data_IF_585536144908
#
_entry.id   IF_585536144908
#
_cell.length_a   1.000
_cell.length_b   1.000
_cell.length_c   1.000
_cell.angle_alpha   90.00
_cell.angle_beta   90.00
_cell.angle_gamma   90.00
#
_symmetry.space_group_name_H-M   'P 1'
#
loop_
_entity.id
_entity.type
_entity.pdbx_description
1 polymer ?
#
# COMPACT_ATOMS: atom_id res chain seq x y z
N UNK A 1 -30.62 4.60 -17.75
CA UNK A 1 -29.38 4.18 -18.98
C UNK A 1 -28.60 2.77 -17.71
N UNK A 2 -28.54 1.59 -17.91
CA UNK A 2 -27.74 0.88 -16.66
C UNK A 2 -26.61 0.80 -16.90
N UNK A 3 -25.24 1.34 -16.45
CA UNK A 3 -23.52 1.23 -16.78
C UNK A 3 -23.57 0.28 -16.25
N UNK A 4 -23.67 -0.96 -16.87
CA UNK A 4 -22.95 -1.92 -17.00
C UNK A 4 -21.06 -2.24 -17.36
N UNK A 5 -21.02 -1.93 -15.96
CA UNK A 5 -19.64 -1.62 -15.65
C UNK A 5 -19.08 -3.32 -16.61
N UNK A 6 -17.99 -3.43 -16.87
CA UNK A 6 -17.57 -4.59 -17.62
C UNK A 6 -16.64 -5.44 -16.50
N UNK A 7 -17.95 -6.31 -16.05
CA UNK A 7 -16.87 -7.35 -15.03
C UNK A 7 -15.81 -7.91 -16.06
N UNK A 8 -15.00 -7.67 -15.13
CA UNK A 8 -13.65 -8.40 -15.50
C UNK A 8 -14.56 -10.31 -14.93
N UNK A 9 -14.93 -10.34 -16.44
CA UNK A 9 -15.74 -12.12 -16.36
C UNK A 9 -14.63 -13.08 -16.12
N UNK A 10 -13.91 -13.25 -14.75
CA UNK A 10 -13.80 -14.02 -14.20
C UNK A 10 -15.05 -14.77 -13.19
N UNK A 11 -15.03 -16.00 -13.97
CA UNK A 11 -16.18 -16.43 -13.32
C UNK A 11 -15.54 -17.17 -12.05
N UNK A 12 -16.13 -16.67 -10.92
CA UNK A 12 -16.01 -17.30 -9.69
C UNK A 12 -16.58 -18.67 -9.12
N UNK A 13 -17.11 -18.82 -10.41
CA UNK A 13 -18.76 -20.08 -10.07
C UNK A 13 -17.72 -21.35 -10.25
N UNK A 14 -16.54 -21.63 -11.01
CA UNK A 14 -15.98 -22.46 -11.77
C UNK A 14 -14.79 -22.83 -10.93
N UNK A 15 -14.20 -22.46 -9.77
CA UNK A 15 -13.24 -22.93 -9.05
C UNK A 15 -12.37 -24.47 -8.40
N UNK A 16 -13.62 -25.40 -9.16
CA UNK A 16 -12.82 -26.46 -9.04
C UNK A 16 -11.31 -26.79 -10.01
N UNK A 17 -10.40 -27.30 -8.89
CA UNK A 17 -9.25 -27.37 -9.65
C UNK A 17 -9.46 -28.63 -10.84
N UNK A 18 -8.80 -28.38 -12.12
CA UNK A 18 -8.99 -29.39 -13.02
C UNK A 18 -7.55 -30.33 -12.67
N UNK A 19 -7.36 -31.50 -13.03
CA UNK A 19 -6.61 -32.87 -13.03
C UNK A 19 -5.32 -32.34 -12.95
N UNK A 20 -4.84 -31.52 -13.64
CA UNK A 20 -3.01 -30.71 -13.71
C UNK A 20 -3.01 -29.66 -12.99
N UNK A 21 -3.96 -29.00 -12.55
CA UNK A 21 -3.92 -28.15 -11.31
C UNK A 21 -3.58 -29.19 -9.84
N UNK A 22 -4.72 -30.32 -9.45
CA UNK A 22 -4.94 -30.77 -8.78
C UNK A 22 -3.51 -31.85 -8.58
N UNK A 23 -3.07 -32.69 -9.50
CA UNK A 23 -1.78 -32.86 -9.45
C UNK A 23 -0.30 -32.12 -8.94
N UNK A 24 -0.65 -30.84 -9.28
CA UNK A 24 0.44 -29.92 -8.59
C UNK A 24 0.22 -29.33 -7.15
N UNK A 25 -0.86 -29.48 -6.66
CA UNK A 25 -1.22 -29.14 -5.49
C UNK A 25 -0.73 -30.48 -4.28
N UNK A 26 -1.23 -31.48 -5.00
CA UNK A 26 -0.13 -32.63 -4.62
C UNK A 26 1.31 -32.72 -4.72
N UNK A 27 1.76 -32.62 -5.43
CA UNK A 27 3.36 -31.81 -5.71
C UNK A 27 3.94 -30.88 -4.30
N UNK A 28 2.91 -30.08 -4.18
CA UNK A 28 3.32 -28.79 -3.45
C UNK A 28 3.56 -29.47 -1.64
N UNK A 29 2.18 -30.35 -1.15
CA UNK A 29 2.22 -30.49 -0.56
C UNK A 29 3.37 -32.13 -0.17
N UNK A 30 3.47 -32.58 -0.98
CA UNK A 30 4.66 -33.49 -0.81
C UNK A 30 6.19 -32.98 -0.55
N UNK A 31 6.27 -32.03 -1.03
CA UNK A 31 7.48 -30.88 -0.83
C UNK A 31 7.85 -30.11 0.39
N UNK A 32 6.06 -29.64 0.53
CA UNK A 32 6.08 -29.06 2.06
C UNK A 32 6.34 -29.76 3.17
N UNK A 33 5.92 -30.94 2.96
CA UNK A 33 6.22 -32.60 4.00
C UNK A 33 7.95 -32.88 3.65
N UNK A 34 8.43 -32.85 2.32
CA UNK A 34 9.62 -32.80 2.87
C UNK A 34 10.84 -31.54 3.40
N UNK A 35 10.66 -30.73 3.06
CA UNK A 35 11.43 -29.77 3.39
C UNK A 35 11.19 -28.99 4.97
N UNK A 36 9.52 -29.05 5.56
CA UNK A 36 9.34 -29.33 6.97
C UNK A 36 9.97 -27.66 7.87
N UNK A 37 10.32 -27.57 8.49
CA UNK A 37 10.66 -26.11 9.14
C UNK A 37 11.41 -25.11 8.17
N UNK A 38 12.05 -25.67 7.13
CA UNK A 38 13.43 -25.38 6.12
C UNK A 38 12.05 -24.33 5.10
N UNK A 39 11.24 -24.42 4.93
CA UNK A 39 10.11 -23.96 4.21
C UNK A 39 8.92 -23.04 5.10
N UNK A 40 8.88 -22.01 4.60
CA UNK A 40 7.89 -21.26 4.92
C UNK A 40 7.08 -20.54 3.63
N UNK A 41 5.22 -20.81 3.41
CA UNK A 41 4.93 -20.19 2.14
C UNK A 41 4.01 -19.05 2.94
N UNK A 42 4.25 -17.79 2.21
CA UNK A 42 3.17 -16.54 2.73
C UNK A 42 2.21 -16.19 1.47
N UNK A 43 1.16 -16.01 1.77
CA UNK A 43 -0.08 -15.95 1.15
C UNK A 43 -0.83 -14.63 1.10
N UNK A 44 -0.41 -13.47 0.18
CA UNK A 44 -1.24 -12.67 0.28
C UNK A 44 -2.98 -12.50 0.40
N UNK A 45 -3.63 -11.88 1.18
CA UNK A 45 -5.17 -11.89 1.07
C UNK A 45 -5.94 -12.13 -0.25
N UNK A 46 -5.14 -11.79 -1.18
CA UNK A 46 -6.26 -11.66 -2.66
C UNK A 46 -5.47 -12.43 -3.55
N UNK A 47 -4.80 -13.66 -3.40
CA UNK A 47 -4.35 -14.52 -3.75
C UNK A 47 -5.31 -15.96 -4.00
N UNK A 48 -5.80 -16.38 -4.82
CA UNK A 48 -7.21 -17.24 -5.21
C UNK A 48 -6.75 -18.66 -4.49
N UNK A 49 -8.13 -19.06 -3.74
CA UNK A 49 -8.02 -20.09 -3.25
C UNK A 49 -7.34 -20.99 -3.62
N UNK A 50 -6.45 -21.73 -5.04
CA UNK A 50 -6.20 -22.54 -5.26
C UNK A 50 -4.40 -22.42 -4.86
N UNK A 51 -4.03 -21.19 -4.48
CA UNK A 51 -2.82 -20.72 -3.93
C UNK A 51 -2.83 -20.37 -2.62
N UNK A 52 -3.91 -20.01 -1.68
CA UNK A 52 -3.86 -19.80 -0.43
C UNK A 52 -4.11 -21.22 0.28
N UNK A 53 -4.60 -21.95 -0.06
CA UNK A 53 -4.74 -23.64 0.11
C UNK A 53 -3.16 -24.04 1.14
N UNK A 54 -2.48 -23.51 -0.39
CA UNK A 54 -0.68 -23.83 -0.01
C UNK A 54 -0.04 -22.98 1.35
N UNK A 55 -0.42 -21.38 1.56
CA UNK A 55 -0.22 -20.75 2.60
C UNK A 55 0.03 -21.55 4.05
N UNK A 56 0.94 -21.38 4.93
CA UNK A 56 1.18 -21.21 5.76
C UNK A 56 0.90 -20.43 6.65
N UNK A 57 0.90 -18.88 6.49
CA UNK A 57 0.52 -17.69 7.08
C UNK A 57 -0.44 -16.72 5.70
N UNK A 58 -1.25 -16.45 6.38
CA UNK A 58 -2.05 -14.93 5.40
C UNK A 58 -2.05 -13.84 6.12
N UNK A 59 -1.73 -12.68 5.12
CA UNK A 59 -1.89 -11.66 5.41
C UNK A 59 -1.37 -10.51 4.98
N UNK A 60 -1.61 -8.84 5.23
CA UNK A 60 -1.35 -8.53 4.40
C UNK A 60 0.02 -7.98 4.10
N UNK A 61 0.30 -6.94 3.58
CA UNK A 61 2.20 -6.46 2.52
C UNK A 61 2.96 -6.47 4.04
N UNK A 62 2.46 -5.99 4.76
CA UNK A 62 3.43 -5.27 6.19
C UNK A 62 3.25 -6.36 6.88
N UNK A 63 2.48 -7.44 7.26
CA UNK A 63 2.28 -8.73 8.62
C UNK A 63 3.42 -9.36 7.77
N UNK A 64 2.70 -9.98 6.59
CA UNK A 64 3.31 -10.97 5.83
C UNK A 64 4.94 -10.30 6.13
N UNK A 65 5.70 -9.39 5.48
CA UNK A 65 6.69 -9.20 5.72
C UNK A 65 7.61 -9.36 7.54
N UNK A 66 7.06 -8.73 8.45
CA UNK A 66 7.04 -9.19 9.28
C UNK A 66 7.30 -10.52 9.95
N UNK A 67 6.38 -11.40 9.42
CA UNK A 67 6.01 -12.59 10.02
C UNK A 67 7.21 -13.07 9.22
N UNK A 68 7.46 -12.90 7.75
CA UNK A 68 9.10 -13.42 7.42
C UNK A 68 10.38 -13.14 7.96
N UNK A 69 10.66 -12.00 8.48
CA UNK A 69 11.49 -11.35 9.61
C UNK A 69 11.67 -12.29 11.20
N UNK A 70 10.65 -12.94 11.04
CA UNK A 70 9.97 -13.55 12.32
C UNK A 70 10.32 -15.12 12.35
N UNK A 71 10.17 -15.59 11.17
CA UNK A 71 10.72 -17.04 11.05
C UNK A 71 12.22 -17.61 11.12
N UNK A 72 12.29 -18.85 11.21
CA UNK A 72 13.99 -19.38 10.72
C UNK A 72 13.80 -20.25 9.90
N UNK A 73 12.37 -20.27 8.59
CA UNK A 73 12.99 -20.87 7.81
C UNK A 73 13.88 -20.52 6.81
N UNK A 74 14.17 -21.32 6.18
CA UNK A 74 15.77 -21.22 5.19
C UNK A 74 15.16 -20.45 3.58
N UNK A 75 13.94 -20.93 3.43
CA UNK A 75 13.17 -20.69 2.35
C UNK A 75 11.39 -20.28 2.83
N UNK A 76 11.60 -18.81 2.16
CA UNK A 76 9.95 -18.03 1.71
C UNK A 76 9.45 -18.14 0.56
N UNK A 77 8.10 -18.53 0.18
CA UNK A 77 7.71 -18.33 -0.93
C UNK A 77 6.91 -17.41 -0.62
N UNK A 78 7.08 -16.12 -1.26
CA UNK A 78 6.32 -14.78 -0.94
C UNK A 78 5.26 -14.87 -2.21
N UNK A 79 3.87 -15.96 -2.29
CA UNK A 79 2.63 -15.29 -2.83
C UNK A 79 2.30 -13.94 -3.01
N UNK A 80 2.66 -13.44 -3.32
CA UNK A 80 1.69 -11.83 -3.80
C UNK A 80 2.49 -11.01 -4.86
N UNK A 81 3.01 -9.86 -4.86
CA UNK A 81 3.59 -9.30 -5.88
C UNK A 81 4.74 -8.87 -5.34
N UNK A 82 6.03 -8.23 -6.10
CA UNK A 82 6.95 -8.05 -6.09
C UNK A 82 7.66 -6.77 -5.28
N UNK A 83 7.00 -5.95 -4.63
CA UNK A 83 7.59 -5.03 -4.09
C UNK A 83 7.39 -5.77 -2.08
N UNK A 84 6.25 -6.91 -2.67
CA UNK A 84 5.83 -7.67 -1.20
C UNK A 84 6.82 -8.20 -0.58
N UNK A 85 7.85 -8.94 -1.84
CA UNK A 85 8.85 -9.95 -1.71
C UNK A 85 10.12 -8.94 -1.31
N UNK A 86 10.59 -8.22 -2.08
CA UNK A 86 11.59 -7.02 -1.29
C UNK A 86 11.54 -6.54 0.17
N UNK A 87 10.25 -6.67 0.57
CA UNK A 87 10.58 -6.02 1.64
C UNK A 87 10.51 -6.93 2.75
N UNK A 88 9.82 -7.90 2.40
CA UNK A 88 10.01 -9.28 3.39
C UNK A 88 11.87 -9.62 3.36
N UNK A 89 12.57 -9.61 2.02
CA UNK A 89 14.11 -9.35 1.79
C UNK A 89 14.80 -8.94 2.33
N UNK A 90 14.37 -7.12 2.83
CA UNK A 90 15.25 -6.34 3.45
C UNK A 90 15.22 -7.06 4.78
N UNK A 91 13.74 -7.72 5.47
CA UNK A 91 13.70 -7.26 6.63
C UNK A 91 14.27 -8.71 7.56
N UNK A 92 14.05 -10.19 6.34
CA UNK A 92 15.01 -11.30 6.23
C UNK A 92 16.61 -11.38 6.64
N UNK A 93 17.50 -12.04 7.36
CA UNK A 93 18.83 -12.27 7.16
C UNK A 93 19.29 -13.27 6.25
N UNK A 94 20.42 -12.62 6.33
CA UNK A 94 21.28 -13.39 4.63
C UNK A 94 21.35 -14.56 4.75
N UNK A 95 21.14 -15.23 5.66
CA UNK A 95 20.75 -17.03 5.66
C UNK A 95 19.58 -17.45 5.05
N UNK A 96 18.41 -16.48 5.00
CA UNK A 96 17.32 -16.96 4.37
C UNK A 96 16.92 -16.36 3.04
N UNK A 97 16.07 -17.22 2.25
CA UNK A 97 16.18 -17.00 0.88
C UNK A 97 14.16 -15.98 0.26
N UNK A 98 14.21 -15.45 0.34
CA UNK A 98 12.61 -15.24 -0.61
C UNK A 98 12.68 -15.34 -1.46
N UNK A 99 11.45 -16.07 -1.76
CA UNK A 99 11.38 -16.72 -3.20
C UNK A 99 9.85 -16.01 -3.77
N UNK A 100 9.57 -15.40 -4.79
CA UNK A 100 8.69 -14.93 -5.72
C UNK A 100 8.45 -15.57 -6.67
N UNK A 101 7.50 -16.61 -6.89
CA UNK A 101 7.08 -17.38 -8.02
C UNK A 101 7.15 -16.93 -9.55
N UNK A 102 6.63 -15.87 -9.28
CA UNK A 102 6.54 -15.16 -10.78
C UNK A 102 6.71 -13.30 -10.77
N UNK A 103 8.54 -13.31 -11.04
CA UNK A 103 8.76 -11.97 -11.10
C UNK A 103 8.32 -10.95 -12.00
N UNK A 104 7.25 -11.16 -12.86
CA UNK A 104 6.39 -10.32 -13.38
C UNK A 104 4.69 -9.75 -12.29
N UNK A 105 5.19 -10.36 -10.92
CA UNK A 105 3.60 -9.88 -10.57
C UNK A 105 3.91 -8.61 -9.87
N UNK A 106 3.72 -7.45 -10.73
CA UNK A 106 3.48 -6.33 -10.36
C UNK A 106 2.89 -5.49 -9.75
N UNK A 107 2.71 -4.67 -9.47
CA UNK A 107 1.61 -3.28 -8.57
C UNK A 107 1.64 -2.43 -9.70
N UNK A 108 0.74 -1.87 -10.48
CA UNK A 108 0.91 -0.44 -11.11
C UNK A 108 0.84 0.23 -10.44
N UNK A 109 0.76 0.50 -9.21
CA UNK A 109 0.28 2.17 -8.16
C UNK A 109 1.88 1.78 -7.84
N UNK A 110 2.67 1.01 -7.46
CA UNK A 110 3.91 0.84 -6.92
C UNK A 110 5.03 1.15 -8.20
N UNK A 111 4.86 1.00 -9.47
CA UNK A 111 5.61 1.25 -10.65
C UNK A 111 5.38 3.08 -11.12
N UNK A 112 3.98 3.51 -10.62
CA UNK A 112 3.87 4.81 -10.63
C UNK A 112 4.95 5.55 -10.29
N UNK A 113 5.69 5.41 -9.42
CA UNK A 113 6.90 6.35 -8.61
C UNK A 113 8.01 5.38 -9.04
N UNK A 114 8.94 6.05 -10.00
CA UNK A 114 10.42 5.76 -10.11
C UNK A 114 11.56 6.21 -9.53
N UNK A 115 12.49 5.86 -8.85
CA UNK A 115 13.54 6.15 -7.83
C UNK A 115 14.01 8.08 -8.73
N UNK A 116 14.43 7.79 -9.90
CA UNK A 116 14.67 8.84 -11.09
C UNK A 116 14.07 9.81 -11.23
N UNK A 117 12.69 9.81 -11.22
CA UNK A 117 11.88 10.86 -11.21
C UNK A 117 11.38 11.44 -10.12
N UNK A 118 11.31 10.71 -9.06
CA UNK A 118 11.48 10.98 -7.46
C UNK A 118 13.01 11.97 -7.24
N UNK A 119 13.66 11.41 -7.15
CA UNK A 119 14.99 12.80 -7.31
C UNK A 119 14.97 13.59 -8.05
N UNK A 120 14.28 14.07 -8.94
CA UNK A 120 14.09 14.98 -9.98
C UNK A 120 12.75 15.86 -8.68
N UNK A 121 11.84 15.47 -8.56
CA UNK A 121 10.57 15.92 -7.52
C UNK A 121 11.12 16.38 -6.47
N UNK A 122 12.39 15.83 -5.51
CA UNK A 122 12.91 16.35 -4.56
C UNK A 122 13.45 17.89 -4.84
N UNK A 123 14.67 17.75 -5.82
CA UNK A 123 15.04 18.78 -5.58
C UNK A 123 14.21 20.01 -6.50
N UNK A 124 13.30 19.77 -7.01
CA UNK A 124 13.03 21.15 -7.38
C UNK A 124 11.35 21.20 -5.95
N UNK A 125 11.59 20.50 -5.80
CA UNK A 125 10.09 21.11 -4.59
C UNK A 125 11.41 21.15 -3.87
N UNK A 126 12.53 20.85 -3.02
CA UNK A 126 13.24 21.75 -2.51
C UNK A 126 13.42 23.02 -2.99
N UNK A 127 13.56 23.42 -3.76
CA UNK A 127 14.43 24.39 -4.77
C UNK A 127 13.56 25.90 -4.89
N UNK A 128 11.89 25.22 -4.58
CA UNK A 128 11.13 25.99 -4.55
C UNK A 128 9.68 26.46 -3.97
N UNK A 129 10.11 25.04 -2.94
CA UNK A 129 9.40 26.05 -1.75
C UNK A 129 10.42 26.50 -0.79
N UNK A 130 11.59 26.34 -0.40
CA UNK A 130 12.97 26.72 0.46
C UNK A 130 12.95 26.07 1.81
N UNK A 131 12.59 24.79 1.53
CA UNK A 131 12.33 23.81 2.93
C UNK A 131 13.85 23.11 2.41
N UNK A 132 14.34 22.19 3.33
CA UNK A 132 15.87 21.96 3.13
C UNK A 132 15.52 20.21 3.63
N UNK A 133 16.36 19.56 2.64
CA UNK A 133 16.38 17.83 3.05
C UNK A 133 16.96 17.42 4.63
N UNK A 134 16.42 17.13 5.38
CA UNK A 134 17.15 16.31 6.46
C UNK A 134 17.84 15.76 6.54
N UNK A 135 18.70 15.22 5.87
CA UNK A 135 20.35 14.65 5.91
C UNK A 135 20.99 15.73 6.07
N UNK A 136 20.85 17.06 5.57
CA UNK A 136 22.09 17.81 5.41
C UNK A 136 21.11 19.09 6.13
N UNK A 137 20.01 19.61 6.86
CA UNK A 137 19.07 20.72 7.33
C UNK A 137 20.31 20.89 8.73
N UNK A 138 20.18 22.01 9.02
CA UNK A 138 20.75 22.76 10.15
C UNK A 138 19.76 23.20 11.21
N UNK A 139 20.15 22.93 12.16
CA UNK A 139 19.32 22.99 13.57
C UNK A 139 18.20 24.24 13.43
N UNK A 140 17.12 24.10 13.30
CA UNK A 140 15.98 24.92 13.21
C UNK A 140 15.58 25.29 11.89
N UNK A 141 16.38 24.61 10.99
CA UNK A 141 15.71 24.70 9.61
C UNK A 141 14.20 23.74 9.68
N UNK A 142 13.45 24.20 8.65
CA UNK A 142 11.71 23.13 8.28
C UNK A 142 12.55 22.78 7.10
N UNK A 143 11.87 21.27 7.05
CA UNK A 143 11.90 20.90 6.29
C UNK A 143 11.16 19.68 5.49
N UNK A 144 11.38 19.46 3.98
CA UNK A 144 10.62 18.46 3.61
C UNK A 144 10.66 16.94 3.61
N UNK A 145 10.22 16.34 4.15
CA UNK A 145 9.74 14.49 5.06
C UNK A 145 9.39 13.54 3.53
N UNK A 146 10.31 12.89 3.47
CA UNK A 146 9.83 12.04 2.07
C UNK A 146 9.12 10.56 2.56
N UNK A 147 7.91 10.57 2.56
CA UNK A 147 7.53 9.09 3.01
C UNK A 147 6.75 8.51 2.15
N UNK A 148 7.21 7.32 1.94
CA UNK A 148 6.82 6.16 0.85
C UNK A 148 5.37 5.64 1.75
N UNK A 149 4.60 4.84 0.85
CA UNK A 149 3.77 4.19 1.05
C UNK A 149 4.35 2.18 0.80
N UNK A 150 4.11 1.61 1.73
CA UNK A 150 4.83 -0.07 1.77
C UNK A 150 4.97 -0.63 0.00
N UNK A 151 3.90 0.14 -0.11
CA UNK A 151 3.45 -0.49 -1.81
C UNK A 151 4.01 0.45 -2.88
N UNK A 152 5.50 0.04 -2.87
CA UNK A 152 6.91 1.04 -3.49
C UNK A 152 8.11 0.12 -3.98
N UNK A 153 8.73 0.57 -4.97
CA UNK A 153 10.09 -0.61 -4.75
C UNK A 153 11.10 -0.53 -3.49
N UNK A 154 11.80 -1.01 -3.40
CA UNK A 154 13.18 -1.41 -2.53
C UNK A 154 13.39 0.27 -2.51
N UNK A 155 14.09 0.61 -3.63
CA UNK A 155 15.05 1.91 -3.93
C UNK A 155 14.57 3.06 -3.68
N UNK A 156 12.78 2.71 -3.35
CA UNK A 156 12.33 4.07 -3.01
C UNK A 156 12.06 4.54 -0.93
N UNK A 157 12.26 3.24 -0.65
CA UNK A 157 12.10 2.65 0.84
C UNK A 157 14.16 2.97 1.03
N UNK A 158 14.59 2.91 0.47
CA UNK A 158 15.82 3.71 0.51
C UNK A 158 16.35 5.03 0.54
N UNK A 159 15.62 5.72 -0.64
CA UNK A 159 15.32 7.08 -0.50
C UNK A 159 15.38 7.37 0.42
N UNK A 160 13.91 7.04 0.87
CA UNK A 160 13.38 8.20 2.06
C UNK A 160 14.44 7.38 3.47
N UNK A 161 15.20 6.33 3.93
CA UNK A 161 15.93 6.10 4.71
C UNK A 161 17.15 7.24 4.62
N UNK A 162 17.97 7.58 3.20
CA UNK A 162 18.92 8.29 3.00
C UNK A 162 18.53 10.08 3.10
N UNK A 163 17.28 10.73 3.04
CA UNK A 163 16.62 11.38 3.19
C UNK A 163 16.26 11.84 4.31
N UNK A 164 16.27 10.79 5.24
CA UNK A 164 15.69 11.08 6.54
C UNK A 164 13.83 11.12 6.64
N UNK A 165 13.24 10.41 5.72
CA UNK A 165 12.00 9.78 5.91
C UNK A 165 11.60 8.54 6.38
N UNK A 166 10.78 8.06 5.86
CA UNK A 166 9.87 6.75 6.53
C UNK A 166 9.04 6.13 5.71
N UNK A 167 8.84 4.90 5.87
CA UNK A 167 7.76 4.29 5.50
C UNK A 167 6.75 3.76 6.06
N UNK A 168 5.23 3.96 5.22
CA UNK A 168 4.17 4.17 6.31
C UNK A 168 3.10 2.62 5.55
N UNK A 169 2.38 2.30 6.12
CA UNK A 169 1.28 1.02 5.30
C UNK A 169 -0.23 1.92 5.36
N UNK A 170 -1.48 1.85 5.14
CA UNK A 170 -2.50 2.25 5.26
C UNK A 170 -2.88 2.84 6.52
N UNK A 171 -3.06 1.32 7.69
CA UNK A 171 -2.76 1.68 8.93
C UNK A 171 -2.41 2.13 9.19
N UNK A 172 -1.47 2.92 9.43
CA UNK A 172 -0.79 4.14 10.21
C UNK A 172 -0.52 4.82 9.36
N UNK A 173 -0.74 5.50 8.53
CA UNK A 173 -0.21 6.47 7.50
C UNK A 173 -0.44 8.13 8.37
N UNK A 174 -1.68 8.22 9.48
CA UNK A 174 -2.06 9.16 10.21
C UNK A 174 -0.54 9.71 11.15
N UNK A 175 -0.14 8.63 11.59
CA UNK A 175 0.72 8.23 12.78
C UNK A 175 2.05 9.07 12.10
N UNK A 176 2.26 8.21 10.59
CA UNK A 176 3.34 8.46 10.42
C UNK A 176 3.81 9.86 9.74
N UNK A 177 2.70 10.74 9.78
CA UNK A 177 2.72 12.04 9.23
C UNK A 177 2.46 12.55 10.18
N UNK A 178 1.80 12.29 11.79
CA UNK A 178 2.36 13.66 12.51
C UNK A 178 3.90 13.22 12.86
N UNK A 179 4.25 11.74 13.17
CA UNK A 179 5.76 11.27 13.04
C UNK A 179 6.88 12.42 11.89
N UNK A 180 6.24 12.83 11.15
CA UNK A 180 7.13 13.36 9.47
C UNK A 180 6.83 14.83 10.25
N UNK A 181 5.89 15.15 10.68
CA UNK A 181 5.34 17.12 10.92
C UNK A 181 6.39 17.42 11.76
N UNK A 182 6.29 16.19 13.61
CA UNK A 182 7.08 16.64 14.46
C UNK A 182 8.50 16.66 13.86
N UNK A 183 9.21 16.09 12.95
CA UNK A 183 10.30 15.98 12.34
C UNK A 183 10.60 17.71 11.07
N UNK A 184 9.81 17.52 10.55
CA UNK A 184 9.79 18.61 9.14
C UNK A 184 10.09 19.85 9.95
N UNK A 185 9.23 20.92 11.85
CA UNK A 185 9.47 21.72 11.57
C UNK A 185 8.18 22.49 11.49
N UNK A 186 8.03 23.64 11.84
CA UNK A 186 6.41 24.32 12.20
C UNK A 186 6.39 24.70 10.72
N UNK A 187 7.03 25.07 9.28
CA UNK A 187 6.70 25.19 8.38
C UNK A 187 7.01 24.08 7.59
N UNK A 188 7.51 22.91 7.97
CA UNK A 188 8.31 21.81 6.68
C UNK A 188 6.43 20.93 6.30
N UNK A 189 6.73 20.56 5.42
CA UNK A 189 6.19 19.91 4.45
C UNK A 189 6.70 18.37 4.03
N UNK A 190 5.74 17.56 3.58
CA UNK A 190 5.97 15.94 3.48
C UNK A 190 5.82 16.28 2.23
N UNK A 191 6.75 15.12 1.38
CA UNK A 191 6.35 14.80 -0.34
C UNK A 191 6.13 12.83 -0.06
N UNK A 192 4.79 12.94 -0.36
CA UNK A 192 4.32 11.72 -0.32
C UNK A 192 3.90 10.86 -1.61
N UNK A 193 4.34 9.45 -1.32
CA UNK A 193 4.59 8.43 -2.47
C UNK A 193 4.15 7.42 -2.27
N UNK A 194 3.88 6.38 -3.47
CA UNK A 194 3.68 6.81 -4.86
C UNK A 194 1.66 7.35 -4.97
N UNK A 195 1.08 7.08 -3.91
CA UNK A 195 -0.35 7.10 -3.58
C UNK A 195 -1.05 8.77 -3.08
N UNK A 196 -1.37 8.99 -4.27
CA UNK A 196 -1.68 10.49 -3.76
C UNK A 196 -3.09 10.41 -3.16
N UNK A 197 -3.85 9.68 -3.68
CA UNK A 197 -5.00 9.48 -2.39
C UNK A 197 -5.56 8.76 -1.66
N UNK A 198 -4.38 8.12 -0.52
CA UNK A 198 -4.30 7.67 0.62
C UNK A 198 -3.49 9.17 1.55
N UNK A 199 -2.44 9.64 0.65
CA UNK A 199 -1.88 10.96 1.50
C UNK A 199 -3.17 12.08 1.38
N UNK A 200 -3.59 11.99 0.37
CA UNK A 200 -4.95 13.38 0.69
C UNK A 200 -5.85 13.00 2.03
N UNK A 201 -6.35 11.79 1.47
CA UNK A 201 -7.36 11.28 2.76
C UNK A 201 -6.82 11.20 3.88
N UNK A 202 -5.43 10.91 4.37
CA UNK A 202 -5.01 10.83 5.61
C UNK A 202 -4.97 12.77 6.26
N UNK A 203 -4.02 12.96 5.35
CA UNK A 203 -3.76 14.43 5.22
C UNK A 203 -5.24 15.15 6.31
N UNK A 204 -6.48 15.00 5.61
CA UNK A 204 -7.91 15.36 5.16
C UNK A 204 -8.45 15.72 6.91
N UNK A 205 -8.43 13.97 6.88
CA UNK A 205 -8.42 13.05 8.76
C UNK A 205 -7.76 14.15 10.02
N UNK A 206 -6.58 14.26 9.24
CA UNK A 206 -5.96 15.28 10.31
C UNK A 206 -6.06 17.03 10.30
N UNK A 207 -7.30 17.48 9.63
CA UNK A 207 -7.26 18.73 9.67
C UNK A 207 -6.41 19.58 8.56
N UNK A 208 -5.59 18.96 7.92
CA UNK A 208 -4.89 19.66 6.67
C UNK A 208 -5.99 19.91 5.68
N UNK A 209 -6.14 21.27 5.32
CA UNK A 209 -7.17 21.72 4.13
C UNK A 209 -6.49 21.45 2.53
N UNK A 210 -7.52 21.33 1.80
CA UNK A 210 -7.07 21.38 0.61
C UNK A 210 -6.02 22.43 -0.63
N UNK A 211 -5.85 23.65 0.02
CA UNK A 211 -5.37 24.55 -0.40
C UNK A 211 -3.55 24.47 0.12
N UNK A 212 -3.32 22.96 0.90
CA UNK A 212 -2.33 23.06 1.46
C UNK A 212 -1.70 21.68 1.26
N UNK A 213 -2.36 21.82 0.52
CA UNK A 213 -1.97 19.91 -0.54
C UNK A 213 -1.55 20.29 -2.01
N UNK A 214 -0.55 19.84 -2.39
CA UNK A 214 -0.29 20.07 -4.07
C UNK A 214 -0.08 18.60 -4.51
N UNK A 215 -0.40 18.60 -5.98
CA UNK A 215 -0.12 17.25 -6.33
C UNK A 215 0.96 17.42 -7.31
N UNK A 216 1.88 16.43 -7.60
CA UNK A 216 2.90 16.32 -8.16
C UNK A 216 3.07 15.78 -9.32
N UNK A 217 3.24 15.92 -10.40
CA UNK A 217 2.85 15.34 -11.65
C UNK A 217 4.49 14.86 -12.39
N UNK A 218 5.07 14.25 -12.54
CA UNK A 218 6.48 14.01 -13.73
C UNK A 218 6.24 14.05 -14.80
N UNK A 219 7.13 15.15 -15.12
CA UNK A 219 7.29 15.26 -16.74
C UNK A 219 6.53 16.27 -16.69
N UNK A 220 5.50 17.58 -15.82
CA UNK A 220 4.69 18.48 -15.94
C UNK A 220 5.12 19.81 -15.37
N UNK A 221 4.73 20.78 -15.34
CA UNK A 221 4.93 22.16 -14.54
C UNK A 221 4.28 21.56 -13.22
N UNK A 222 5.08 21.99 -12.73
CA UNK A 222 4.32 21.78 -10.91
C UNK A 222 4.69 23.10 -10.18
N UNK A 223 3.55 23.62 -9.55
CA UNK A 223 3.35 24.49 -8.75
C UNK A 223 3.58 24.13 -7.54
N UNK A 224 4.08 24.52 -6.20
CA UNK A 224 4.14 24.30 -4.73
C UNK A 224 3.37 25.66 -4.26
N UNK A 225 2.60 25.62 -4.19
CA UNK A 225 1.77 26.77 -3.03
C UNK A 225 2.46 26.76 -1.57
N UNK A 226 2.68 28.11 -0.97
CA UNK A 226 3.21 28.93 0.20
C UNK A 226 2.56 28.26 1.21
N UNK A 227 3.44 27.76 1.76
CA UNK A 227 2.92 27.32 3.51
C UNK A 227 2.08 25.57 3.04
N UNK A 228 2.27 24.85 1.89
CA UNK A 228 1.98 23.60 1.10
C UNK A 228 2.61 22.60 2.83
N UNK A 229 1.70 21.68 2.82
CA UNK A 229 2.03 20.60 4.14
C UNK A 229 2.13 19.56 3.59
N UNK A 230 1.19 19.03 2.55
CA UNK A 230 1.65 17.81 1.89
C UNK A 230 1.96 17.44 0.07
N UNK A 231 3.22 17.50 -0.48
CA UNK A 231 3.33 17.64 -1.65
C UNK A 231 2.60 15.51 -2.40
N UNK A 232 1.46 15.53 -3.17
CA UNK A 232 1.27 14.41 -3.26
C UNK A 232 1.89 13.83 -4.71
N UNK A 233 2.22 12.63 -4.89
CA UNK A 233 2.59 12.29 -6.09
C UNK A 233 1.36 11.52 -6.76
N UNK A 234 1.30 11.82 -8.27
CA UNK A 234 0.07 11.34 -8.79
C UNK A 234 0.39 10.17 -9.28
N UNK A 235 0.18 9.04 -8.20
CA UNK A 235 0.43 7.66 -8.22
C UNK A 235 -1.40 7.48 -8.00
N UNK A 236 -1.85 6.36 -8.23
CA UNK A 236 -3.28 5.62 -7.30
C UNK A 236 -3.14 4.47 -7.67
N UNK A 237 -3.64 3.65 -7.16
CA UNK A 237 -4.45 2.31 -7.16
C UNK A 237 -5.44 2.42 -8.52
N UNK A 238 -5.36 1.62 -9.22
CA UNK A 238 -6.23 1.22 -10.45
C UNK A 238 -7.51 0.79 -9.77
N UNK A 239 -7.69 -0.30 -8.99
CA UNK A 239 -8.80 -1.05 -8.93
C UNK A 239 -9.35 -0.17 -7.25
N UNK A 240 -9.02 0.89 -6.38
CA UNK A 240 -9.36 1.27 -5.44
C UNK A 240 -10.11 2.43 -6.36
N UNK A 241 -9.61 3.22 -7.68
CA UNK A 241 -10.01 4.41 -8.84
C UNK A 241 -11.29 3.60 -9.59
N UNK A 242 -11.58 2.51 -9.37
CA UNK A 242 -12.70 2.24 -9.71
C UNK A 242 -14.21 2.05 -8.78
N UNK A 243 -13.71 2.31 -7.68
CA UNK A 243 -15.39 2.69 -6.37
C UNK A 243 -15.61 4.18 -6.77
N UNK A 244 -16.86 4.20 -6.53
CA UNK A 244 -17.74 5.54 -7.26
C UNK A 244 -18.58 6.18 -6.28
N UNK A 245 -19.12 7.57 -5.97
CA UNK A 245 -20.27 7.71 -5.35
C UNK A 245 -21.80 7.02 -5.48
N UNK A 246 -21.79 7.34 -7.33
CA UNK A 246 -22.93 6.02 -7.71
C UNK A 246 -23.07 4.70 -7.24
N UNK A 247 -22.37 4.14 -6.64
CA UNK A 247 -22.78 2.56 -6.63
C UNK A 247 -22.77 2.61 -4.96
N UNK A 248 -22.19 3.72 -4.36
CA UNK A 248 -22.71 3.58 -2.96
C UNK A 248 -24.23 3.76 -2.52
N UNK A 249 -24.28 4.86 -3.48
CA UNK A 249 -26.07 5.75 -3.20
C UNK A 249 -26.47 4.00 -3.77
N UNK A 250 -26.51 3.77 -5.22
CA UNK A 250 -27.25 2.56 -5.23
C UNK A 250 -26.89 1.15 -4.72
N UNK A 251 -26.28 1.00 -3.72
CA UNK A 251 -26.09 0.14 -2.59
C UNK A 251 -26.84 0.60 -1.50
N UNK A 252 -26.96 1.76 -1.14
CA UNK A 252 -27.85 2.60 0.18
C UNK A 252 -29.31 2.21 -0.12
N UNK A 253 -29.90 1.96 -1.62
CA UNK A 253 -31.06 2.30 -1.89
C UNK A 253 -31.65 0.69 -1.99
N UNK A 254 -30.55 -0.27 -1.85
CA UNK A 254 -30.93 -1.85 -2.04
C UNK A 254 -30.87 -2.24 -0.57
N UNK A 255 -29.90 -1.61 0.32
CA UNK A 255 -29.84 -2.10 2.08
C UNK A 255 -29.97 -0.32 2.66
N UNK A 256 -30.88 0.01 2.76
CA UNK A 256 -30.88 1.46 3.62
C UNK A 256 -30.23 1.01 5.22
N UNK A 257 -29.93 0.17 5.38
CA UNK A 257 -29.36 -0.37 6.84
C UNK A 257 -27.70 -0.54 6.66
N UNK A 258 -27.65 -0.78 5.56
CA UNK A 258 -26.26 -1.05 5.28
C UNK A 258 -24.99 -0.61 5.22
N UNK A 259 -23.75 -0.66 6.03
CA UNK A 259 -22.86 0.22 6.36
C UNK A 259 -21.62 -0.13 5.13
N UNK A 260 -21.24 1.20 4.59
CA UNK A 260 -20.25 1.36 3.30
C UNK A 260 -18.95 1.59 4.14
N UNK A 261 -17.87 0.89 4.18
CA UNK A 261 -16.56 1.10 4.23
C UNK A 261 -15.67 0.94 3.46
N UNK A 262 -14.77 1.82 2.78
CA UNK A 262 -13.84 1.85 2.29
C UNK A 262 -12.47 1.85 2.18
N UNK A 263 -11.42 1.63 1.47
CA UNK A 263 -10.21 1.64 1.63
C UNK A 263 -9.65 3.06 1.50
N UNK A 264 -8.96 3.90 2.29
CA UNK A 264 -8.04 5.08 1.89
C UNK A 264 -7.75 5.84 0.85
N UNK A 265 -7.21 4.51 -0.11
CA UNK A 265 -6.73 4.68 -1.31
C UNK A 265 -7.99 5.25 -2.56
N UNK A 266 -8.94 4.93 -2.03
CA UNK A 266 -10.04 5.54 -2.92
C UNK A 266 -10.52 7.05 -2.91
N UNK A 267 -10.80 7.58 -4.04
CA UNK A 267 -11.11 8.93 -4.45
C UNK A 267 -11.53 9.44 -3.10
N UNK A 268 -11.69 10.87 -2.96
CA UNK A 268 -11.81 11.12 -1.76
C UNK A 268 -13.24 11.78 -1.85
N UNK A 269 -13.75 11.98 -2.97
CA UNK A 269 -15.28 12.02 -2.70
C UNK A 269 -16.05 10.51 -2.67
N UNK A 270 -14.96 9.26 -2.52
CA UNK A 270 -16.25 8.18 -2.41
C UNK A 270 -15.64 7.73 -0.70
N UNK A 271 -14.23 8.60 -0.08
CA UNK A 271 -14.15 8.27 1.22
C UNK A 271 -15.27 9.22 2.11
N UNK A 272 -15.40 10.45 1.34
CA UNK A 272 -16.23 11.53 2.17
C UNK A 272 -17.90 10.65 2.23
N UNK A 273 -18.17 10.09 0.92
CA UNK A 273 -19.73 9.50 0.54
C UNK A 273 -19.69 8.28 1.75
N UNK A 274 -18.59 7.17 2.51
CA UNK A 274 -18.42 6.14 2.52
C UNK A 274 -19.31 6.25 4.12
N UNK A 275 -19.41 5.51 4.85
CA UNK A 275 -19.87 5.36 6.50
C UNK A 275 -18.10 5.44 6.98
N UNK A 276 -17.75 4.53 6.73
CA UNK A 276 -16.31 4.46 7.47
C UNK A 276 -14.92 4.53 6.47
N UNK A 277 -13.60 4.25 6.65
CA UNK A 277 -12.54 4.68 6.18
C UNK A 277 -11.44 3.43 6.80
N UNK A 278 -10.72 2.50 5.87
CA UNK A 278 -9.93 1.91 7.06
C UNK A 278 -9.38 0.50 6.13
N UNK A 279 -7.90 0.58 6.58
CA UNK A 279 -6.81 -0.70 5.83
C UNK A 279 -7.79 -2.20 5.29
N UNK A 280 -7.55 -3.00 4.83
CA UNK A 280 -7.90 -4.25 4.16
C UNK A 280 -8.25 -5.58 6.09
N UNK A 281 -6.51 -4.67 6.84
CA UNK A 281 -6.82 -5.47 8.29
C UNK A 281 -7.68 -4.94 9.19
N UNK A 282 -8.46 -3.64 9.43
CA UNK A 282 -9.30 -3.15 9.71
C UNK A 282 -10.64 -3.71 9.47
N UNK A 283 -10.51 -4.04 8.26
CA UNK A 283 -11.95 -4.52 7.61
C UNK A 283 -11.87 -6.32 8.13
N UNK A 284 -11.12 -7.03 7.52
CA UNK A 284 -10.59 -8.21 8.26
C UNK A 284 -11.11 -8.28 9.38
N UNK A 285 -10.32 -7.29 10.57
CA UNK A 285 -10.45 -7.75 11.80
C UNK A 285 -12.23 -7.40 12.30
N UNK A 286 -12.79 -6.43 11.51
CA UNK A 286 -13.81 -6.03 11.75
C UNK A 286 -15.24 -7.37 11.34
N UNK A 287 -15.00 -7.84 10.59
CA UNK A 287 -15.87 -8.46 9.87
C UNK A 287 -15.86 -10.11 10.63
N UNK A 288 -14.38 -10.41 11.10
CA UNK A 288 -14.29 -11.64 11.90
C UNK A 288 -14.57 -11.19 13.31
N UNK A 289 -15.07 -10.18 14.00
CA UNK A 289 -16.02 -10.41 15.49
C UNK A 289 -17.07 -9.54 15.07
N UNK A 290 -17.83 -9.17 13.89
CA UNK A 290 -19.08 -9.57 13.74
C UNK A 290 -19.89 -11.19 13.70
N UNK A 291 -18.53 -12.05 13.42
CA UNK A 291 -19.27 -13.45 13.62
C UNK A 291 -19.07 -14.51 14.66
N UNK A 292 -18.06 -13.67 15.71
CA UNK A 292 -17.94 -14.54 16.79
C UNK A 292 -19.03 -13.96 17.69
N UNK A 293 -19.44 -13.00 17.25
CA UNK A 293 -20.61 -12.16 18.16
C UNK A 293 -22.04 -12.77 18.03
N UNK A 294 -22.12 -13.43 17.08
CA UNK A 294 -23.62 -14.40 17.20
C UNK A 294 -23.57 -15.43 17.44
#
# INVERSE_FOLDING_TARGET
MTVSLPMCAIDFTNDAMGPEEAAIADRIAELKEQMGDDLLILGHHYQRDQIVMHADLLGDSFLLSELAAQSKAKNIVFCGVHFMAESADILTSDEQRVILPNMRAGCSMADMAALDEVEVAWEEILSKSGLSDPATAKEGESCLIPVTYMNSAAELKDFCGRHGGIVCTSSNASGILEWAYDRAGPNGAVLFFPDQHLGRNTGLSMGIPLDKMSVWTPGEENTIPEGVKIVLWHGFCSVHKRFTVPQIEAFRKEHPNGVVVVHPECPMEVVEAADANGSTESVSYTHLRAHETR
#
